data_IF_428421007245
#
_entry.id   IF_428421007245
#
_cell.length_a   1.000
_cell.length_b   1.000
_cell.length_c   1.000
_cell.angle_alpha   90.00
_cell.angle_beta   90.00
_cell.angle_gamma   90.00
#
_symmetry.space_group_name_H-M   'P 1'
#
loop_
_entity.id
_entity.type
_entity.pdbx_description
1 polymer ?
#
# COMPACT_ATOMS: atom_id res chain seq x y z
N UNK A 1 54.81 -24.34 13.61
CA UNK A 1 53.17 -24.22 14.17
C UNK A 1 53.13 -22.76 14.56
N UNK A 2 52.04 -22.34 13.58
CA UNK A 2 51.25 -21.12 13.95
C UNK A 2 50.49 -21.21 12.87
N UNK A 3 48.58 -21.77 13.25
CA UNK A 3 47.68 -21.44 12.32
C UNK A 3 47.41 -20.41 12.66
N UNK A 4 46.69 -19.10 11.77
CA UNK A 4 46.12 -18.12 11.46
C UNK A 4 45.03 -18.31 10.54
N UNK A 5 43.96 -18.87 10.64
CA UNK A 5 42.96 -18.88 10.03
C UNK A 5 42.21 -17.07 10.31
N UNK A 6 42.14 -16.39 8.96
CA UNK A 6 41.25 -15.45 8.61
C UNK A 6 40.12 -15.74 7.45
N UNK A 7 38.87 -15.67 8.80
CA UNK A 7 37.26 -15.93 8.34
C UNK A 7 37.12 -15.04 6.75
N UNK A 8 36.41 -15.69 6.13
CA UNK A 8 35.81 -15.27 5.24
C UNK A 8 34.64 -14.67 6.18
N UNK A 9 34.83 -13.29 6.07
CA UNK A 9 33.65 -12.41 5.56
C UNK A 9 32.39 -12.56 4.55
N UNK A 10 31.30 -13.87 4.72
CA UNK A 10 30.54 -13.93 3.67
C UNK A 10 29.40 -12.85 3.26
N UNK A 11 30.12 -11.56 2.55
CA UNK A 11 29.09 -10.43 2.73
C UNK A 11 27.64 -10.72 1.81
N UNK A 12 26.96 -11.40 2.54
CA UNK A 12 25.71 -11.81 2.01
C UNK A 12 23.99 -10.84 2.72
N UNK A 13 24.48 -9.62 2.43
CA UNK A 13 23.21 -8.76 2.65
C UNK A 13 23.35 -7.49 1.79
N UNK A 14 22.93 -7.68 0.29
CA UNK A 14 22.81 -6.74 -0.44
C UNK A 14 21.14 -7.08 -0.95
N UNK A 15 21.05 -8.55 -1.25
CA UNK A 15 19.86 -9.18 -1.90
C UNK A 15 18.81 -9.31 -1.31
N UNK A 16 18.70 -9.76 0.09
CA UNK A 16 17.23 -9.96 1.09
C UNK A 16 16.67 -8.30 1.00
N UNK A 17 17.39 -7.30 0.91
CA UNK A 17 17.15 -5.92 0.73
C UNK A 17 16.39 -5.81 -0.44
N UNK A 18 16.99 -5.76 -1.58
CA UNK A 18 16.03 -5.62 -2.83
C UNK A 18 15.05 -6.35 -2.78
N UNK A 19 15.07 -7.66 -2.61
CA UNK A 19 13.96 -8.64 -2.35
C UNK A 19 13.16 -8.13 -1.74
N UNK A 20 12.97 -8.01 -0.66
CA UNK A 20 12.32 -6.90 0.21
C UNK A 20 11.71 -5.93 -0.10
N UNK A 21 11.91 -4.66 -0.88
CA UNK A 21 11.59 -3.71 -1.96
C UNK A 21 10.94 -4.45 -2.66
N UNK A 22 10.99 -5.23 -3.37
CA UNK A 22 10.75 -6.32 -4.75
C UNK A 22 9.14 -7.24 -4.28
N UNK A 23 9.05 -6.99 -2.92
CA UNK A 23 8.13 -8.10 -2.60
C UNK A 23 6.62 -6.97 -2.57
N UNK A 24 6.71 -5.93 -1.43
CA UNK A 24 6.20 -4.77 -1.79
C UNK A 24 5.85 -4.08 -3.33
N UNK A 25 6.42 -4.58 -3.95
CA UNK A 25 6.05 -4.37 -5.71
C UNK A 25 5.02 -5.27 -6.22
N UNK A 26 5.53 -6.48 -5.62
CA UNK A 26 4.55 -7.72 -6.27
C UNK A 26 3.35 -7.99 -5.75
N UNK A 27 2.58 -7.51 -4.87
CA UNK A 27 1.35 -7.62 -4.19
C UNK A 27 0.35 -7.40 -5.06
N UNK A 28 0.56 -7.03 -6.25
CA UNK A 28 -0.54 -6.38 -7.31
C UNK A 28 -0.97 -7.78 -8.17
N UNK A 29 -2.00 -7.55 -9.07
CA UNK A 29 -2.34 -8.41 -9.92
C UNK A 29 -1.24 -7.77 -11.77
N UNK A 30 -1.16 -8.32 -12.70
CA UNK A 30 0.09 -7.67 -13.51
C UNK A 30 -0.52 -6.21 -14.30
N UNK A 31 -1.79 -6.23 -14.23
CA UNK A 31 -2.66 -4.97 -14.78
C UNK A 31 -2.08 -3.77 -13.80
N UNK A 32 -2.09 -4.00 -12.30
CA UNK A 32 -1.17 -3.02 -11.63
C UNK A 32 0.12 -2.12 -11.09
N UNK A 33 0.89 -3.98 -11.79
CA UNK A 33 2.41 -3.93 -12.11
C UNK A 33 2.54 -2.88 -13.58
N UNK A 34 1.74 -2.86 -14.75
CA UNK A 34 1.83 -2.38 -15.69
C UNK A 34 1.61 -0.97 -15.77
N UNK A 35 0.40 -0.81 -14.38
CA UNK A 35 -0.50 0.62 -14.26
C UNK A 35 0.96 1.57 -13.60
N UNK A 36 2.07 0.69 -12.77
CA UNK A 36 2.57 1.59 -11.82
C UNK A 36 3.67 1.71 -12.70
N UNK A 37 4.12 1.36 -13.71
CA UNK A 37 5.49 1.49 -14.96
C UNK A 37 4.68 2.48 -15.77
N UNK A 38 3.46 2.79 -16.01
CA UNK A 38 2.77 3.42 -16.66
C UNK A 38 3.17 4.61 -16.24
N UNK A 39 1.91 4.87 -15.26
CA UNK A 39 1.95 6.26 -14.22
C UNK A 39 3.32 6.51 -13.79
N UNK A 40 3.76 8.05 -14.11
CA UNK A 40 4.73 8.49 -13.73
C UNK A 40 4.49 8.73 -12.61
N UNK A 41 3.68 9.68 -12.35
CA UNK A 41 3.18 10.59 -11.50
C UNK A 41 2.04 9.67 -10.19
N UNK A 42 2.82 9.59 -8.90
CA UNK A 42 2.34 8.98 -7.69
C UNK A 42 0.69 9.30 -7.78
N UNK A 43 0.42 10.29 -7.44
CA UNK A 43 -0.97 11.16 -7.10
C UNK A 43 -1.75 10.33 -9.02
N UNK A 44 -1.46 10.48 -10.16
CA UNK A 44 -2.46 9.87 -11.21
C UNK A 44 -2.36 8.15 -11.30
N UNK A 45 -1.45 7.62 -10.93
CA UNK A 45 -1.36 6.23 -10.57
C UNK A 45 -2.66 5.97 -9.55
N UNK A 46 -2.54 6.86 -8.31
CA UNK A 46 -3.67 6.19 -7.17
C UNK A 46 -5.28 6.57 -7.65
N UNK A 47 -5.08 7.67 -8.44
CA UNK A 47 -6.59 7.94 -8.92
C UNK A 47 -7.06 6.89 -9.77
N UNK A 48 -6.49 6.43 -10.58
CA UNK A 48 -6.36 4.94 -11.37
C UNK A 48 -6.97 3.97 -10.52
N UNK A 49 -6.25 3.86 -9.80
CA UNK A 49 -6.06 2.36 -8.86
C UNK A 49 -7.91 2.51 -7.87
N UNK A 50 -7.73 4.15 -7.47
CA UNK A 50 -9.00 3.93 -6.92
C UNK A 50 -10.25 3.89 -7.80
N UNK A 51 -10.41 4.43 -9.04
CA UNK A 51 -11.32 4.34 -10.32
C UNK A 51 -11.66 2.79 -10.40
N UNK A 52 -10.26 2.51 -10.77
CA UNK A 52 -10.53 0.43 -10.61
C UNK A 52 -11.01 -0.06 -9.53
N UNK A 53 -10.90 0.39 -8.32
CA UNK A 53 -11.58 -0.57 -7.42
C UNK A 53 -12.65 -0.52 -7.18
N UNK A 54 -13.38 1.13 -7.16
CA UNK A 54 -14.75 1.24 -7.20
C UNK A 54 -15.37 0.68 -8.49
N UNK A 55 -14.95 0.24 -9.74
CA UNK A 55 -15.68 0.04 -10.76
C UNK A 55 -15.54 -1.88 -9.98
N UNK A 56 -14.50 -2.58 -10.08
CA UNK A 56 -14.49 -4.11 -9.84
C UNK A 56 -14.94 -4.31 -8.38
N UNK A 57 -15.33 -3.43 -7.18
CA UNK A 57 -16.52 -3.46 -6.64
C UNK A 57 -17.85 -3.90 -6.67
N UNK A 58 -18.18 -2.62 -7.34
CA UNK A 58 -19.49 -2.16 -7.83
C UNK A 58 -19.86 -3.35 -8.92
N UNK A 59 -18.82 -4.02 -9.78
CA UNK A 59 -19.41 -4.92 -10.70
C UNK A 59 -19.60 -6.66 -9.90
N UNK A 60 -18.61 -6.63 -8.94
CA UNK A 60 -18.74 -7.87 -7.68
C UNK A 60 -20.12 -7.78 -6.86
N UNK A 61 -20.82 -6.36 -6.65
CA UNK A 61 -21.70 -5.65 -5.78
C UNK A 61 -23.11 -6.28 -7.13
N UNK A 62 -22.73 -5.81 -8.00
CA UNK A 62 -23.67 -5.83 -9.05
C UNK A 62 -24.56 -7.34 -9.47
N UNK A 63 -23.62 -8.51 -9.36
CA UNK A 63 -23.99 -9.60 -9.39
C UNK A 63 -24.94 -10.17 -8.11
N UNK A 64 -24.99 -9.92 -6.96
CA UNK A 64 -25.35 -10.17 -5.48
C UNK A 64 -27.36 -10.09 -6.22
N UNK A 65 -28.06 -10.66 -5.78
CA UNK A 65 -29.91 -10.40 -5.53
C UNK A 65 -30.10 -9.03 -4.63
N UNK A 66 -31.21 -8.42 -5.04
CA UNK A 66 -31.63 -7.32 -4.56
C UNK A 66 -31.73 -7.49 -2.93
N UNK A 67 -32.26 -9.07 -2.70
CA UNK A 67 -32.14 -9.22 -1.20
C UNK A 67 -30.92 -9.43 -0.44
N UNK A 68 -30.07 -9.82 -1.14
CA UNK A 68 -28.73 -9.95 -0.51
C UNK A 68 -28.05 -8.41 -0.65
N UNK A 69 -28.23 -7.56 -1.57
CA UNK A 69 -28.03 -6.12 -1.47
C UNK A 69 -28.73 -5.33 -0.08
N UNK A 70 -30.22 -5.67 -0.34
CA UNK A 70 -30.44 -5.42 1.18
C UNK A 70 -30.17 -5.57 2.71
N UNK A 71 -29.84 -6.70 2.33
CA UNK A 71 -28.94 -7.05 3.76
C UNK A 71 -28.13 -6.91 4.20
N UNK A 72 -27.30 -6.38 3.27
CA UNK A 72 -26.09 -5.67 3.39
C UNK A 72 -26.04 -3.76 3.53
N UNK A 73 -27.52 -3.33 3.46
CA UNK A 73 -27.76 -2.03 3.29
C UNK A 73 -27.22 -1.38 2.07
N UNK A 74 -27.19 -1.91 0.88
CA UNK A 74 -27.36 -1.46 0.08
C UNK A 74 -29.23 -1.61 -1.32
N UNK A 75 -28.58 -0.40 -1.85
CA UNK A 75 -29.63 -0.62 -3.06
C UNK A 75 -29.35 -0.64 -4.25
N UNK A 76 -29.82 -1.49 -5.39
CA UNK A 76 -28.97 -1.62 -6.57
C UNK A 76 -28.91 0.00 -7.52
N UNK A 77 -30.00 0.32 -7.34
CA UNK A 77 -30.54 1.76 -8.18
C UNK A 77 -29.51 3.22 -7.64
N UNK A 78 -29.00 2.79 -6.27
CA UNK A 78 -27.73 3.34 -5.80
C UNK A 78 -26.42 2.84 -4.96
N UNK A 79 -25.88 2.02 -6.05
CA UNK A 79 -24.84 1.30 -5.62
C UNK A 79 -23.53 1.37 -6.15
N UNK A 80 -23.52 2.58 -7.49
CA UNK A 80 -22.55 3.33 -7.78
C UNK A 80 -22.00 3.93 -6.80
N UNK A 81 -23.59 5.45 -6.30
CA UNK A 81 -22.56 6.25 -5.32
C UNK A 81 -22.56 6.01 -3.75
N UNK A 82 -22.86 4.61 -3.29
CA UNK A 82 -22.88 3.86 -2.01
C UNK A 82 -21.42 3.94 -2.15
N UNK A 83 -21.17 2.61 -3.02
CA UNK A 83 -19.46 2.32 -2.76
C UNK A 83 -18.67 3.98 -3.21
N UNK A 84 -19.14 4.59 -4.22
CA UNK A 84 -18.52 6.25 -3.69
C UNK A 84 -18.10 6.55 -2.46
N UNK A 85 -19.10 6.36 -2.21
CA UNK A 85 -19.09 7.06 -0.28
C UNK A 85 -18.37 6.28 0.44
N UNK A 86 -18.56 4.72 0.31
CA UNK A 86 -17.21 3.83 0.69
C UNK A 86 -16.09 4.00 0.55
N UNK A 87 -15.78 4.55 -0.36
CA UNK A 87 -14.29 4.67 -0.65
C UNK A 87 -13.89 5.93 -0.41
N UNK A 88 -14.57 7.05 -0.06
CA UNK A 88 -14.30 8.19 0.47
C UNK A 88 -14.58 8.19 1.91
N UNK A 89 -14.93 7.77 2.41
CA UNK A 89 -15.00 7.33 4.27
C UNK A 89 -13.52 6.47 4.10
N UNK A 90 -13.34 5.80 3.57
CA UNK A 90 -12.11 4.67 3.71
C UNK A 90 -11.03 5.79 3.75
N UNK A 91 -10.88 6.56 2.64
CA UNK A 91 -10.20 7.80 2.84
C UNK A 91 -9.89 8.23 4.09
N UNK A 92 -10.78 9.27 3.78
CA UNK A 92 -10.89 9.87 5.45
C UNK A 92 -10.49 9.33 6.43
N UNK A 93 -11.01 8.32 6.68
CA UNK A 93 -10.52 7.18 8.29
C UNK A 93 -9.50 6.98 7.88
N UNK A 94 -8.75 6.55 6.71
CA UNK A 94 -6.88 6.48 6.44
C UNK A 94 -6.25 7.92 6.90
N UNK A 95 -6.68 9.15 6.74
CA UNK A 95 -6.26 10.28 6.96
C UNK A 95 -5.90 10.29 8.84
N UNK A 96 -7.22 10.10 9.00
CA UNK A 96 -7.74 9.88 10.92
C UNK A 96 -6.54 9.20 11.22
N UNK A 97 -6.42 7.94 10.53
CA UNK A 97 -5.42 7.30 11.41
C UNK A 97 -4.39 7.49 11.44
N UNK A 98 -3.74 8.22 10.28
CA UNK A 98 -2.53 8.25 9.99
C UNK A 98 -2.18 10.07 11.10
N UNK A 99 -2.93 10.43 11.27
CA UNK A 99 -2.79 11.65 12.37
C UNK A 99 -2.79 11.44 13.90
N UNK A 100 -3.86 10.37 13.72
CA UNK A 100 -3.99 9.57 15.52
C UNK A 100 -2.43 9.34 15.34
N UNK A 101 -1.74 8.23 14.79
CA UNK A 101 -0.30 7.41 14.84
C UNK A 101 0.89 8.83 14.71
N UNK A 102 0.74 9.50 14.11
CA UNK A 102 1.64 10.82 14.68
C UNK A 102 1.55 11.70 15.52
N UNK A 103 0.45 11.82 15.99
CA UNK A 103 -0.34 12.21 17.36
C UNK A 103 0.65 11.08 18.78
N UNK A 104 0.54 10.09 18.78
CA UNK A 104 0.75 8.83 19.54
C UNK A 104 2.34 8.83 19.29
N UNK A 105 2.82 9.00 18.12
CA UNK A 105 4.26 8.17 18.08
C UNK A 105 5.58 9.21 18.70
N UNK A 106 6.24 8.37 19.62
CA UNK A 106 6.96 9.26 20.70
C UNK A 106 7.74 10.05 19.71
N UNK A 107 8.32 10.79 20.22
CA UNK A 107 9.28 12.19 19.25
C UNK A 107 10.72 11.57 19.04
N UNK A 108 11.14 9.97 19.82
CA UNK A 108 12.32 9.76 19.65
C UNK A 108 12.29 8.65 18.33
N UNK A 109 10.69 8.23 18.32
CA UNK A 109 10.85 7.45 16.97
C UNK A 109 10.98 8.15 15.78
N UNK A 110 10.38 9.42 15.93
CA UNK A 110 10.34 10.23 14.83
C UNK A 110 12.04 10.75 14.55
N UNK A 111 13.04 11.03 15.43
CA UNK A 111 14.11 11.32 15.21
C UNK A 111 14.92 10.23 14.27
N UNK A 112 14.75 8.22 14.58
CA UNK A 112 15.41 7.51 14.40
C UNK A 112 15.17 7.37 12.78
N UNK A 113 13.52 7.42 12.39
CA UNK A 113 13.04 7.34 10.86
C UNK A 113 13.50 8.39 10.01
N UNK A 114 13.74 9.44 10.67
CA UNK A 114 14.85 10.92 9.50
C UNK A 114 16.26 10.38 9.60
N UNK A 115 16.85 10.14 10.79
CA UNK A 115 18.34 10.11 10.55
C UNK A 115 18.59 8.58 9.81
N UNK A 116 17.53 7.34 9.79
CA UNK A 116 17.65 6.58 8.63
C UNK A 116 17.32 6.40 7.46
N UNK A 117 16.27 7.35 7.25
CA UNK A 117 15.90 7.93 5.66
C UNK A 117 17.28 9.24 5.08
N UNK A 118 17.76 9.44 6.17
CA UNK A 118 19.16 10.67 5.53
C UNK A 118 20.09 9.85 4.97
N UNK A 119 20.54 8.73 5.95
CA UNK A 119 22.07 7.92 5.78
C UNK A 119 21.72 6.85 4.55
N UNK A 120 20.62 6.74 3.88
CA UNK A 120 20.32 6.00 2.89
C UNK A 120 20.70 7.36 1.28
N UNK A 121 20.82 8.32 1.97
CA UNK A 121 20.99 9.42 0.16
C UNK A 121 22.48 9.74 0.87
N UNK A 122 23.38 9.10 1.26
CA UNK A 122 24.46 9.26 1.75
C UNK A 122 25.89 8.54 1.49
N UNK A 123 25.47 7.04 0.77
CA UNK A 123 26.11 6.38 0.33
C UNK A 123 25.90 5.88 -1.17
#
# INVERSE_FOLDING_TARGET
MTHTETTAETNETPVRDRLAKLRGFWRGNIIESVAALHYRDQDAYNEWLEARDTVSITAALSRLSDRQLDRIGLNRETLVLAVEGMMEANTRNGAIVREALEIVEPSEARKERREMAHGVAAE
#
